data_IF_141985706598
#
_entry.id   IF_141985706598
#
_cell.length_a   1.000
_cell.length_b   1.000
_cell.length_c   1.000
_cell.angle_alpha   90.00
_cell.angle_beta   90.00
_cell.angle_gamma   90.00
#
_symmetry.space_group_name_H-M   'P 1'
#
loop_
_entity.id
_entity.type
_entity.pdbx_description
1 polymer ?
#
# COMPACT_ATOMS: atom_id res chain seq x y z
N UNK A 1 3.60 19.21 -5.10
CA UNK A 1 3.21 18.28 -3.45
C UNK A 1 3.75 17.11 -3.52
N UNK A 2 4.04 16.29 -2.55
CA UNK A 2 5.21 14.51 -2.65
C UNK A 2 3.73 13.73 -2.37
N UNK A 3 3.39 12.64 -2.93
CA UNK A 3 2.87 11.51 -3.25
C UNK A 3 3.32 10.33 -3.08
N UNK A 4 2.31 9.52 -2.33
CA UNK A 4 3.51 8.11 -2.23
C UNK A 4 1.92 7.28 -3.38
N UNK A 5 2.72 6.13 -4.22
CA UNK A 5 1.54 5.39 -4.78
C UNK A 5 2.17 3.98 -4.44
N UNK A 6 1.22 3.06 -4.15
CA UNK A 6 1.41 1.98 -3.91
C UNK A 6 0.91 0.62 -4.92
N UNK A 7 1.26 0.34 -5.66
CA UNK A 7 0.96 -0.72 -6.94
C UNK A 7 0.29 -2.05 -6.24
N UNK A 8 -0.84 -2.70 -6.34
CA UNK A 8 -0.93 -4.12 -5.74
C UNK A 8 -0.29 -5.22 -6.32
N UNK A 9 -0.15 -6.11 -6.06
CA UNK A 9 0.22 -7.26 -6.72
C UNK A 9 1.35 -7.47 -7.75
N UNK A 10 2.34 -6.65 -7.67
CA UNK A 10 3.72 -6.40 -8.39
C UNK A 10 4.64 -7.76 -8.16
N UNK A 11 5.09 -8.02 -9.30
CA UNK A 11 5.94 -9.34 -9.39
C UNK A 11 6.98 -9.08 -10.19
N UNK A 12 8.53 -9.92 -10.22
CA UNK A 12 9.11 -9.92 -11.14
C UNK A 12 9.25 -10.50 -12.59
N UNK A 13 8.15 -11.28 -12.67
CA UNK A 13 7.68 -11.78 -13.48
C UNK A 13 6.29 -12.37 -13.65
N UNK A 14 5.50 -12.46 -14.70
CA UNK A 14 4.44 -12.33 -15.30
C UNK A 14 3.44 -11.53 -16.00
N UNK A 15 2.03 -11.71 -15.46
CA UNK A 15 1.57 -10.67 -16.10
C UNK A 15 1.07 -9.04 -15.12
N UNK A 16 1.49 -9.23 -13.87
CA UNK A 16 1.63 -8.09 -13.62
C UNK A 16 3.33 -7.59 -12.76
N UNK A 17 4.25 -8.47 -13.69
CA UNK A 17 5.20 -8.14 -14.14
C UNK A 17 5.55 -6.38 -14.10
N UNK A 18 6.60 -6.01 -13.15
CA UNK A 18 7.50 -4.55 -13.50
C UNK A 18 9.11 -5.24 -13.32
N UNK A 19 9.47 -5.48 -14.00
CA UNK A 19 10.70 -5.98 -14.40
C UNK A 19 12.03 -5.27 -13.93
N UNK A 20 11.65 -3.82 -14.26
CA UNK A 20 12.64 -2.77 -13.83
C UNK A 20 11.98 -1.66 -13.22
N UNK A 21 12.23 -1.53 -12.21
CA UNK A 21 11.90 -0.28 -10.81
C UNK A 21 12.21 1.12 -12.18
N UNK A 22 13.45 1.17 -12.26
CA UNK A 22 14.05 2.29 -12.89
C UNK A 22 13.43 2.94 -14.28
N UNK A 23 12.95 1.97 -15.03
CA UNK A 23 11.82 2.19 -15.93
C UNK A 23 11.04 2.65 -15.62
N UNK A 24 10.37 2.22 -14.91
CA UNK A 24 9.03 3.10 -13.90
C UNK A 24 8.94 4.37 -13.71
N UNK A 25 10.37 4.71 -13.16
CA UNK A 25 10.92 5.99 -12.76
C UNK A 25 11.10 7.10 -14.03
N UNK A 26 11.43 6.31 -15.26
CA UNK A 26 11.53 7.06 -16.39
C UNK A 26 10.68 7.52 -17.09
N UNK A 27 9.68 6.71 -17.74
CA UNK A 27 8.23 6.42 -18.19
C UNK A 27 7.24 7.99 -17.30
N UNK A 28 7.65 7.96 -15.91
CA UNK A 28 6.33 9.09 -15.11
C UNK A 28 7.35 10.44 -14.89
N UNK A 29 8.79 10.29 -14.99
CA UNK A 29 9.49 11.43 -15.44
C UNK A 29 9.09 12.21 -16.86
N UNK A 30 9.43 11.34 -17.69
CA UNK A 30 9.30 11.79 -19.19
C UNK A 30 7.51 12.24 -19.19
N UNK A 31 6.55 11.72 -18.39
CA UNK A 31 4.99 12.04 -18.43
C UNK A 31 4.50 13.41 -17.35
N UNK A 32 5.81 14.25 -17.32
CA UNK A 32 6.30 15.13 -16.59
C UNK A 32 5.86 15.23 -14.73
N UNK A 33 6.28 14.30 -14.05
CA UNK A 33 5.88 13.80 -12.95
C UNK A 33 7.42 14.31 -12.41
N UNK A 34 7.36 14.71 -11.12
CA UNK A 34 8.42 15.86 -10.71
C UNK A 34 9.25 14.46 -9.69
N UNK A 35 10.89 14.47 -9.00
CA UNK A 35 11.15 13.80 -8.33
C UNK A 35 10.93 12.86 -8.13
N UNK A 36 10.76 11.67 -9.13
CA UNK A 36 9.83 10.61 -9.50
C UNK A 36 11.16 9.43 -8.91
N UNK A 37 10.93 8.49 -7.44
CA UNK A 37 11.75 7.55 -7.01
C UNK A 37 10.89 6.29 -6.87
N UNK A 38 11.61 5.31 -6.35
CA UNK A 38 10.92 3.80 -5.87
C UNK A 38 11.79 3.54 -5.04
N UNK A 39 11.23 2.29 -4.01
CA UNK A 39 11.55 2.07 -3.09
C UNK A 39 11.03 0.20 -3.06
N UNK A 40 12.24 -0.68 -3.14
CA UNK A 40 12.08 -2.20 -3.18
C UNK A 40 11.45 -2.49 -4.72
N UNK A 41 11.40 -3.38 -5.05
CA UNK A 41 10.78 -4.19 -6.44
C UNK A 41 8.90 -4.76 -5.72
N UNK A 42 8.56 -4.31 -4.80
CA UNK A 42 6.87 -4.32 -4.41
C UNK A 42 5.97 -3.61 -4.99
N UNK A 43 6.50 -2.59 -5.28
CA UNK A 43 5.70 -1.22 -6.73
C UNK A 43 5.40 -0.26 -5.43
N UNK A 44 6.35 0.30 -4.75
CA UNK A 44 6.18 1.43 -4.32
C UNK A 44 6.73 2.57 -4.94
N UNK A 45 5.94 3.53 -5.29
CA UNK A 45 6.62 5.17 -5.79
C UNK A 45 5.74 6.34 -5.32
N UNK A 46 7.06 7.41 -4.73
CA UNK A 46 7.09 8.54 -4.50
C UNK A 46 7.20 9.87 -5.51
N UNK A 47 6.35 10.50 -6.15
CA UNK A 47 6.31 11.50 -7.08
C UNK A 47 6.06 12.64 -6.64
N UNK A 48 6.00 14.00 -6.30
CA UNK A 48 5.53 15.02 -6.78
C UNK A 48 5.12 15.92 -8.09
N UNK A 49 3.52 16.19 -7.68
CA UNK A 49 3.03 16.84 -8.72
C UNK A 49 1.91 17.86 -8.05
N UNK A 50 1.21 18.55 -8.38
CA UNK A 50 0.29 19.53 -8.54
C UNK A 50 -1.24 19.41 -8.83
N UNK A 51 -1.24 18.16 -9.71
CA UNK A 51 -2.77 17.50 -9.53
C UNK A 51 -3.15 17.15 -8.84
N UNK A 52 -4.81 16.58 -9.40
CA UNK A 52 -5.49 15.94 -7.85
C UNK A 52 -5.24 14.58 -7.81
N UNK A 53 -5.27 14.07 -6.43
CA UNK A 53 -5.05 12.53 -6.50
C UNK A 53 -5.52 11.81 -7.43
N UNK A 54 -6.44 11.60 -7.66
CA UNK A 54 -6.99 11.02 -8.49
C UNK A 54 -6.69 10.84 -9.80
N UNK A 55 -6.65 12.13 -10.94
CA UNK A 55 -5.69 12.64 -11.77
C UNK A 55 -4.34 11.64 -11.51
N UNK A 56 -3.60 11.87 -10.71
CA UNK A 56 -2.54 11.47 -11.03
C UNK A 56 -2.44 10.02 -10.50
N UNK A 57 -3.43 8.88 -10.35
CA UNK A 57 -3.64 7.66 -10.03
C UNK A 57 -3.84 7.54 -11.51
N UNK A 58 -5.04 7.81 -11.71
CA UNK A 58 -5.41 7.36 -13.59
C UNK A 58 -3.73 7.74 -14.62
N UNK A 59 -2.99 8.75 -14.17
CA UNK A 59 -2.24 8.91 -15.57
C UNK A 59 -1.26 7.68 -15.06
N UNK A 60 -0.97 7.47 -13.73
CA UNK A 60 0.07 6.48 -13.49
C UNK A 60 -0.38 5.26 -14.51
N UNK A 61 -1.56 4.80 -13.84
CA UNK A 61 -2.36 3.51 -14.00
C UNK A 61 -1.99 3.50 -16.12
N UNK A 62 -2.23 4.02 -16.25
CA UNK A 62 -2.63 4.28 -18.17
C UNK A 62 -1.01 4.18 -18.44
N UNK A 63 -0.43 4.70 -17.58
CA UNK A 63 1.27 5.08 -18.58
C UNK A 63 1.63 3.57 -17.96
N UNK A 64 1.99 2.66 -16.69
CA UNK A 64 1.91 1.36 -16.75
C UNK A 64 1.24 0.59 -17.38
N UNK A 65 -0.05 0.78 -17.91
CA UNK A 65 -0.94 -0.26 -18.67
C UNK A 65 -0.32 -0.42 -19.75
N UNK A 66 0.37 0.83 -20.43
CA UNK A 66 0.41 1.36 -21.68
C UNK A 66 2.08 1.23 -22.42
N UNK A 67 3.07 1.44 -21.57
CA UNK A 67 4.67 1.13 -21.49
C UNK A 67 5.03 -0.11 -21.34
N UNK A 68 4.32 -0.51 -19.75
CA UNK A 68 4.93 -1.77 -19.49
C UNK A 68 3.80 -3.38 -19.44
N UNK A 69 2.64 -2.69 -20.15
CA UNK A 69 1.37 -4.02 -20.18
C UNK A 69 0.54 -4.76 -18.86
N UNK A 70 1.42 -4.48 -18.07
CA UNK A 70 0.88 -4.80 -16.38
C UNK A 70 -0.57 -3.56 -16.12
N UNK A 71 -1.55 -4.49 -15.38
CA UNK A 71 -3.16 -3.84 -15.38
C UNK A 71 -2.83 -4.01 -13.60
N UNK A 72 -2.02 -3.19 -13.15
CA UNK A 72 -2.27 -3.06 -11.83
C UNK A 72 -3.14 -2.10 -10.96
N UNK A 73 -3.72 -2.65 -9.82
CA UNK A 73 -4.44 -2.27 -8.95
C UNK A 73 -3.77 -0.64 -8.22
N UNK A 74 -4.09 0.66 -7.98
CA UNK A 74 -3.28 1.30 -7.15
C UNK A 74 -3.86 2.48 -6.69
N UNK A 75 -3.13 2.41 -5.16
CA UNK A 75 -3.64 3.24 -4.23
C UNK A 75 -2.78 4.32 -4.13
N UNK A 76 -3.41 5.61 -3.91
CA UNK A 76 -2.35 6.54 -3.74
C UNK A 76 -2.63 7.61 -2.54
N UNK A 77 -1.81 7.97 -1.62
CA UNK A 77 -2.19 8.66 -0.69
C UNK A 77 -1.21 10.32 -0.51
N UNK A 78 -0.95 11.22 0.16
CA UNK A 78 -0.45 12.02 0.51
C UNK A 78 0.25 11.56 1.51
N UNK A 79 1.90 12.12 1.42
CA UNK A 79 3.10 12.12 2.30
C UNK A 79 2.35 11.95 3.87
N UNK A 80 1.56 12.62 4.26
CA UNK A 80 1.26 13.32 5.30
C UNK A 80 0.40 11.95 6.21
N UNK A 81 -0.83 11.82 5.21
CA UNK A 81 -1.10 10.14 5.63
C UNK A 81 0.04 9.00 6.31
N UNK A 82 0.75 9.42 5.43
CA UNK A 82 2.26 7.65 5.84
C UNK A 82 2.63 8.12 7.39
N UNK A 83 3.06 9.41 7.37
CA UNK A 83 3.39 10.29 8.26
C UNK A 83 2.42 9.98 9.75
N UNK A 84 1.13 9.72 9.93
CA UNK A 84 0.12 10.08 10.83
C UNK A 84 0.08 8.37 10.96
N UNK A 85 0.09 7.51 9.86
CA UNK A 85 -0.24 5.64 10.13
C UNK A 85 1.52 5.48 10.61
N UNK A 86 2.70 5.93 10.90
CA UNK A 86 3.74 5.35 11.96
C UNK A 86 3.45 5.88 12.90
N UNK A 87 3.15 7.17 13.05
CA UNK A 87 2.47 7.91 14.46
C UNK A 87 1.41 7.31 15.41
N UNK A 88 0.47 6.57 14.33
CA UNK A 88 -0.97 5.87 15.18
C UNK A 88 -0.77 4.39 15.36
N UNK A 89 0.28 3.80 15.30
CA UNK A 89 0.59 2.67 15.26
C UNK A 89 -0.03 1.86 16.70
N UNK A 90 -0.77 1.18 16.66
CA UNK A 90 -1.55 0.81 18.14
C UNK A 90 -0.49 -0.77 18.76
N UNK A 91 0.20 -1.07 17.96
CA UNK A 91 0.72 -2.30 18.97
C UNK A 91 2.34 -1.64 19.25
N UNK A 92 2.24 -2.08 20.39
CA UNK A 92 3.24 -1.67 21.64
C UNK A 92 4.82 -2.47 21.51
N UNK A 93 5.84 -2.12 22.42
CA UNK A 93 7.15 -2.63 22.07
C UNK A 93 7.14 -4.08 22.59
N UNK A 94 6.07 -4.98 23.01
CA UNK A 94 6.08 -5.90 23.15
C UNK A 94 5.37 -6.79 21.67
N UNK A 95 5.49 -6.02 20.81
CA UNK A 95 5.15 -7.14 19.88
C UNK A 95 6.58 -6.68 18.90
N UNK A 96 6.37 -8.17 17.69
CA UNK A 96 7.46 -7.92 16.98
C UNK A 96 7.61 -7.19 15.75
N UNK A 97 8.36 -5.43 15.66
CA UNK A 97 7.82 -4.97 14.79
C UNK A 97 8.28 -5.05 12.69
N UNK A 98 8.83 -6.46 12.94
CA UNK A 98 8.54 -6.77 10.94
C UNK A 98 7.31 -7.48 10.61
N UNK A 99 6.58 -7.98 11.80
CA UNK A 99 5.16 -8.76 12.08
C UNK A 99 3.84 -7.43 11.59
N UNK A 100 4.15 -6.42 12.15
CA UNK A 100 3.49 -5.13 11.67
C UNK A 100 3.13 -5.06 10.32
N UNK A 101 1.95 -5.02 9.78
CA UNK A 101 1.50 -4.76 8.63
C UNK A 101 0.40 -3.23 9.04
N UNK A 102 0.24 -2.80 7.29
CA UNK A 102 -0.87 -1.66 7.52
C UNK A 102 -1.97 -1.88 5.84
N UNK A 103 -2.94 -2.03 6.11
CA UNK A 103 -3.71 -2.29 4.73
C UNK A 103 -4.02 -0.61 4.58
N UNK A 104 -4.24 -0.36 3.23
CA UNK A 104 -4.54 0.55 2.75
C UNK A 104 -6.02 0.53 1.81
N UNK A 105 -6.67 1.59 1.96
CA UNK A 105 -7.71 1.32 1.06
C UNK A 105 -7.89 3.01 0.17
N UNK A 106 -8.16 3.18 -1.12
CA UNK A 106 -8.14 4.03 -1.81
C UNK A 106 -9.16 5.50 -1.47
N UNK A 107 -10.24 5.17 -0.88
CA UNK A 107 -10.87 5.78 0.15
C UNK A 107 -10.44 5.72 1.80
N UNK A 108 -11.65 6.41 2.47
CA UNK A 108 -11.55 6.30 3.91
C UNK A 108 -11.67 4.69 4.28
N UNK A 109 -11.25 4.37 5.41
CA UNK A 109 -11.51 3.05 6.06
C UNK A 109 -12.36 2.83 6.64
N UNK A 110 -13.02 4.33 7.27
CA UNK A 110 -14.50 4.65 8.19
C UNK A 110 -15.34 4.06 7.42
N UNK A 111 -14.81 4.13 5.91
CA UNK A 111 -16.49 3.86 4.97
C UNK A 111 -16.33 1.85 4.81
N UNK A 112 -15.47 1.41 5.37
CA UNK A 112 -15.30 -0.47 5.03
C UNK A 112 -16.80 -0.71 6.08
N UNK A 113 -17.34 -1.91 5.70
CA UNK A 113 -18.38 -2.35 6.48
C UNK A 113 -17.33 -3.35 8.10
N UNK A 114 -16.81 -2.34 8.72
CA UNK A 114 -15.74 -2.81 9.75
C UNK A 114 -16.20 -3.81 10.87
N UNK A 115 -17.70 -3.39 10.87
CA UNK A 115 -18.66 -4.64 11.64
C UNK A 115 -17.91 -6.26 11.64
N UNK A 116 -17.59 -6.59 10.70
CA UNK A 116 -17.39 -7.46 9.73
C UNK A 116 -15.77 -8.13 10.41
N UNK A 117 -15.16 -7.63 10.94
CA UNK A 117 -13.91 -7.66 11.75
C UNK A 117 -14.10 -8.04 13.06
N UNK A 118 -15.18 -8.21 13.58
CA UNK A 118 -15.50 -8.92 14.97
C UNK A 118 -15.53 -10.30 15.03
N UNK A 119 -14.35 -10.38 14.78
CA UNK A 119 -14.16 -12.25 14.48
C UNK A 119 -12.81 -12.55 15.38
N UNK A 120 -12.73 -13.47 15.70
CA UNK A 120 -11.71 -14.27 16.73
C UNK A 120 -10.63 -14.82 15.69
N UNK A 121 -9.47 -14.01 15.76
CA UNK A 121 -8.44 -14.45 14.51
C UNK A 121 -6.98 -14.74 15.03
N UNK A 122 -7.45 -15.36 16.20
CA UNK A 122 -6.33 -16.29 17.22
C UNK A 122 -5.07 -15.31 17.59
N UNK A 123 -4.14 -15.66 17.28
CA UNK A 123 -2.42 -15.23 17.35
C UNK A 123 -2.78 -13.94 16.47
N UNK A 124 -3.04 -13.82 15.21
CA UNK A 124 -3.59 -12.77 14.23
C UNK A 124 -4.31 -11.79 15.02
N UNK A 125 -3.71 -10.19 14.97
CA UNK A 125 -4.74 -9.15 15.70
C UNK A 125 -4.57 -8.04 14.69
N UNK A 126 -5.82 -7.51 14.56
CA UNK A 126 -6.73 -6.20 13.42
C UNK A 126 -6.58 -5.07 14.45
N UNK A 127 -6.30 -4.08 14.44
CA UNK A 127 -6.49 -2.77 15.07
C UNK A 127 -7.03 -1.66 13.89
N UNK A 128 -8.58 -1.17 13.92
CA UNK A 128 -8.39 0.20 13.02
C UNK A 128 -8.24 1.47 12.97
N UNK A 129 -7.36 1.75 12.55
CA UNK A 129 -6.81 2.85 12.65
C UNK A 129 -7.66 4.46 11.96
N UNK A 130 -7.39 5.60 12.00
CA UNK A 130 -7.50 6.89 11.32
C UNK A 130 -7.74 6.54 9.57
N UNK A 131 -6.39 5.68 9.35
CA UNK A 131 -6.18 6.26 7.82
C UNK A 131 -5.78 4.25 7.55
N UNK A 132 -5.84 3.26 8.18
CA UNK A 132 -5.07 2.25 7.82
C UNK A 132 -5.87 1.11 8.68
N UNK A 133 -5.95 -0.10 8.37
CA UNK A 133 -6.36 -1.36 9.51
C UNK A 133 -5.03 -1.93 9.91
N UNK A 134 -4.56 -2.03 10.97
CA UNK A 134 -3.07 -2.32 11.33
C UNK A 134 -3.31 -3.65 11.78
N UNK A 135 -2.57 -4.75 11.45
CA UNK A 135 -2.17 -6.02 11.27
C UNK A 135 -1.58 -6.58 11.91
N UNK A 136 -1.01 -7.17 12.84
CA UNK A 136 -0.29 -8.40 13.52
C UNK A 136 0.13 -9.55 13.25
N UNK A 137 1.02 -9.98 12.22
CA UNK A 137 0.78 -11.41 11.85
C UNK A 137 1.96 -12.21 12.12
N UNK A 138 1.96 -12.81 13.46
CA UNK A 138 3.01 -13.30 14.06
C UNK A 138 3.22 -14.76 13.28
N UNK A 139 4.90 -15.02 12.75
CA UNK A 139 5.07 -16.10 12.61
C UNK A 139 4.63 -17.76 13.18
N UNK A 140 4.45 -17.46 14.46
CA UNK A 140 4.07 -18.66 15.13
C UNK A 140 2.36 -18.99 14.99
N UNK A 141 1.80 -17.84 14.38
CA UNK A 141 0.40 -18.10 13.87
C UNK A 141 -0.25 -19.67 13.61
N UNK A 142 -0.80 -20.39 14.23
CA UNK A 142 -1.57 -21.53 13.88
C UNK A 142 -2.19 -21.48 12.45
N UNK A 143 -3.24 -20.21 12.61
CA UNK A 143 -3.81 -19.96 12.07
C UNK A 143 -3.86 -18.81 10.85
N UNK A 144 -3.42 -18.92 10.00
CA UNK A 144 -3.15 -17.39 8.78
C UNK A 144 -4.36 -17.32 8.50
N UNK A 145 -5.38 -16.24 9.03
CA UNK A 145 -6.40 -15.79 8.48
C UNK A 145 -6.42 -14.62 7.70
N UNK A 146 -5.85 -13.45 8.53
CA UNK A 146 -5.61 -12.46 7.63
C UNK A 146 -4.61 -11.95 6.54
N UNK A 147 -5.24 -11.53 5.52
CA UNK A 147 -4.16 -10.90 4.64
C UNK A 147 -5.45 -10.24 3.09
N UNK A 148 -4.65 -9.63 2.58
CA UNK A 148 -5.00 -8.65 1.53
C UNK A 148 -6.29 -9.49 0.68
N UNK A 149 -6.44 -10.70 0.27
CA UNK A 149 -7.39 -11.39 -0.52
C UNK A 149 -8.21 -11.73 0.54
N UNK A 150 -8.12 -11.77 1.53
CA UNK A 150 -9.72 -12.16 2.68
C UNK A 150 -9.89 -10.83 3.08
N UNK A 151 -9.24 -10.17 2.96
CA UNK A 151 -10.29 -8.53 3.38
C UNK A 151 -10.83 -8.20 2.32
N UNK A 152 -10.39 -8.17 1.15
CA UNK A 152 -11.00 -7.81 -0.35
C UNK A 152 -12.25 -8.41 -0.14
N UNK A 153 -11.97 -9.72 -0.13
CA UNK A 153 -13.56 -10.65 -0.51
C UNK A 153 -14.01 -10.28 0.60
N UNK A 154 -13.80 -9.61 2.13
CA UNK A 154 -14.71 -9.42 3.36
C UNK A 154 -15.55 -8.41 3.27
N UNK A 155 -14.79 -7.33 2.38
CA UNK A 155 -15.27 -5.58 2.24
C UNK A 155 -15.73 -5.67 1.16
N UNK A 156 -15.54 -6.68 -0.14
CA UNK A 156 -16.21 -6.14 -1.84
C UNK A 156 -14.92 -5.24 -1.98
N UNK A 157 -13.88 -4.56 -1.70
CA UNK A 157 -13.01 -3.51 -2.02
C UNK A 157 -11.41 -3.66 -2.71
N UNK A 158 -10.98 -3.15 -3.15
CA UNK A 158 -9.32 -3.23 -3.37
C UNK A 158 -8.69 -2.54 -2.47
N UNK A 159 -7.77 -3.41 -1.93
CA UNK A 159 -6.97 -3.28 -0.79
C UNK A 159 -5.03 -3.38 -1.30
N UNK A 160 -4.48 -2.94 -0.14
CA UNK A 160 -2.84 -3.11 -0.95
C UNK A 160 -2.50 -2.86 0.65
N UNK A 161 -1.74 -4.23 0.93
CA UNK A 161 -1.08 -4.34 2.41
C UNK A 161 0.71 -4.07 2.13
N UNK A 162 0.92 -3.47 3.04
CA UNK A 162 2.23 -2.84 3.23
C UNK A 162 3.17 -3.54 4.47
N UNK A 163 4.38 -3.92 5.07
CA UNK A 163 4.85 -3.74 6.41
C UNK A 163 4.83 -2.53 6.49
N UNK A 164 5.06 -2.31 7.87
CA UNK A 164 4.92 -0.74 8.42
C UNK A 164 6.28 -0.27 8.56
N UNK A 165 7.26 -1.27 8.35
CA UNK A 165 9.00 -0.59 8.29
C UNK A 165 8.85 -0.28 6.90
N UNK A 166 8.38 -0.55 6.20
CA UNK A 166 8.26 -0.52 4.09
C UNK A 166 7.53 1.00 4.42
N UNK A 167 6.30 1.39 4.91
CA UNK A 167 5.77 2.66 5.14
C UNK A 167 6.68 3.79 5.64
N UNK A 168 7.45 3.20 7.06
CA UNK A 168 8.04 4.35 7.73
C UNK A 168 9.74 4.69 6.53
N UNK A 169 10.23 3.60 5.68
CA UNK A 169 11.29 3.87 5.27
C UNK A 169 10.22 4.90 3.33
N UNK A 170 9.47 4.66 3.27
CA UNK A 170 8.88 5.67 2.04
C UNK A 170 8.99 7.21 2.74
N UNK A 171 8.84 7.28 4.20
CA UNK A 171 8.75 8.91 4.33
C UNK A 171 10.26 9.24 4.38
N UNK A 172 11.14 8.72 4.33
CA UNK A 172 12.61 8.94 4.52
C UNK A 172 13.46 8.88 3.12
N UNK A 173 12.48 8.81 1.93
CA UNK A 173 13.44 7.84 0.62
C UNK A 173 12.73 9.36 -0.32
#
# INVERSE_FOLDING_TARGET
MEHIILLRGVTPNGKNAIPKMSYLVDILTEAGFQQVRTYIQSGNIILESNLALEKIREQVHTLIKKKIGADLKIIIKNNDIFKNIVQENPFGEHYLYDRIHVIFYQESIQSLPLDKLKIDYGEEEICIGNHCLYLYLPRTAKQKKLNTNYLEKLFNVDLTMRKLNVVEKLLSK
#
